data_IF_137855334991
#
_entry.id   IF_137855334991
#
_cell.length_a   1.000
_cell.length_b   1.000
_cell.length_c   1.000
_cell.angle_alpha   90.00
_cell.angle_beta   90.00
_cell.angle_gamma   90.00
#
_symmetry.space_group_name_H-M   'P 1'
#
loop_
_entity.id
_entity.type
_entity.pdbx_description
1 polymer ?
#
# COMPACT_ATOMS: atom_id res chain seq x y z
N UNK A 1 28.72 2.85 0.68
CA UNK A 1 27.91 1.93 0.44
C UNK A 1 27.45 0.66 0.06
N UNK A 2 28.18 0.87 -1.30
CA UNK A 2 28.35 -1.26 -1.78
C UNK A 2 29.06 -2.00 -0.94
N UNK A 3 29.97 -1.70 -0.14
CA UNK A 3 31.06 -2.62 0.36
C UNK A 3 30.49 -3.25 1.39
N UNK A 4 29.83 -1.95 2.11
CA UNK A 4 28.98 -2.30 3.48
C UNK A 4 27.77 -3.18 2.99
N UNK A 5 27.00 -2.90 2.31
CA UNK A 5 26.37 -3.54 1.32
C UNK A 5 26.33 -4.91 1.21
N UNK A 6 27.44 -5.61 0.78
CA UNK A 6 28.24 -6.58 0.33
C UNK A 6 28.78 -7.15 1.54
N UNK A 7 28.91 -6.88 2.19
CA UNK A 7 29.68 -7.34 3.58
C UNK A 7 28.59 -7.49 4.52
N UNK A 8 27.33 -6.89 4.36
CA UNK A 8 25.93 -7.13 4.93
C UNK A 8 25.60 -8.33 4.16
N UNK A 9 25.32 -8.48 3.08
CA UNK A 9 24.49 -9.53 2.55
C UNK A 9 25.95 -10.99 2.92
N UNK A 10 26.65 -10.57 2.46
CA UNK A 10 27.74 -11.62 2.89
C UNK A 10 27.35 -12.29 4.35
N UNK A 11 27.40 -11.19 5.36
CA UNK A 11 27.64 -12.12 6.75
C UNK A 11 26.28 -12.63 7.01
N UNK A 12 24.54 -11.80 6.75
CA UNK A 12 23.79 -12.10 7.46
C UNK A 12 22.91 -13.20 6.41
N UNK A 13 23.67 -13.45 5.33
CA UNK A 13 23.31 -14.50 4.35
C UNK A 13 23.40 -15.82 5.18
N UNK A 14 24.49 -15.96 5.47
CA UNK A 14 24.33 -17.90 6.34
C UNK A 14 23.70 -17.17 7.54
N UNK A 15 23.92 -16.44 8.36
CA UNK A 15 23.11 -16.20 9.45
C UNK A 15 21.24 -16.64 9.35
N UNK A 16 20.64 -15.98 7.94
CA UNK A 16 19.20 -16.06 7.75
C UNK A 16 19.21 -17.24 7.21
N UNK A 17 20.16 -18.06 6.55
CA UNK A 17 19.86 -19.27 6.19
C UNK A 17 20.21 -20.35 7.22
N UNK A 18 21.05 -19.89 8.58
CA UNK A 18 20.92 -21.25 9.39
C UNK A 18 19.46 -20.69 10.06
N UNK A 19 18.88 -19.69 10.90
CA UNK A 19 17.58 -19.71 11.51
C UNK A 19 16.80 -19.79 10.59
N UNK A 20 16.39 -19.89 9.32
CA UNK A 20 15.40 -20.18 7.88
C UNK A 20 15.71 -22.12 8.96
N UNK A 21 16.45 -22.31 8.36
CA UNK A 21 17.02 -24.10 8.67
C UNK A 21 16.41 -24.49 10.45
N UNK A 22 16.64 -23.80 10.79
CA UNK A 22 17.20 -24.17 12.45
C UNK A 22 15.10 -23.91 12.59
N UNK A 23 14.65 -23.10 12.11
CA UNK A 23 13.05 -22.88 12.27
C UNK A 23 12.42 -24.18 11.44
N UNK A 24 12.39 -24.19 10.40
CA UNK A 24 11.93 -25.60 9.85
C UNK A 24 12.24 -27.08 10.85
N UNK A 25 13.46 -27.05 11.66
CA UNK A 25 14.03 -28.49 12.23
C UNK A 25 13.06 -28.01 13.86
N UNK A 26 12.94 -26.97 14.12
CA UNK A 26 11.75 -26.96 15.54
C UNK A 26 10.93 -26.59 15.06
N UNK A 27 10.03 -26.12 14.27
CA UNK A 27 8.90 -26.13 13.95
C UNK A 27 7.66 -27.55 13.85
N UNK A 28 7.25 -27.85 14.82
CA UNK A 28 6.35 -28.59 15.01
C UNK A 28 4.72 -29.01 15.46
N UNK A 29 4.64 -27.97 14.99
CA UNK A 29 2.90 -27.34 14.78
C UNK A 29 2.68 -26.10 13.69
N UNK A 30 2.04 -26.44 12.92
CA UNK A 30 1.55 -25.95 11.84
C UNK A 30 0.93 -24.52 12.35
N UNK A 31 1.84 -23.31 11.81
CA UNK A 31 0.78 -21.80 12.49
C UNK A 31 0.80 -21.22 11.32
N UNK A 32 -0.09 -20.08 11.60
CA UNK A 32 -0.97 -18.93 10.87
C UNK A 32 0.39 -18.18 10.71
N UNK A 33 0.98 -17.40 9.24
CA UNK A 33 1.77 -16.64 8.91
C UNK A 33 1.08 -15.76 8.01
N UNK A 34 1.13 -14.17 8.33
CA UNK A 34 0.52 -13.10 7.73
C UNK A 34 1.46 -13.08 5.83
N UNK A 35 1.14 -13.11 4.94
CA UNK A 35 1.52 -12.71 3.80
C UNK A 35 1.84 -11.52 4.21
N UNK A 36 3.84 -10.87 3.67
CA UNK A 36 4.18 -9.71 3.65
C UNK A 36 4.75 -9.64 2.29
N UNK A 37 4.88 -8.55 1.75
CA UNK A 37 5.64 -8.26 0.85
C UNK A 37 5.19 -7.89 -0.91
N UNK A 38 6.07 -7.77 -1.48
CA UNK A 38 5.44 -7.12 -2.99
C UNK A 38 3.75 -7.80 -3.86
N UNK A 39 4.36 -9.27 -3.62
CA UNK A 39 3.28 -9.80 -4.34
C UNK A 39 2.02 -10.19 -3.35
N UNK A 40 1.85 -9.63 -2.34
CA UNK A 40 0.89 -9.76 -1.20
C UNK A 40 -0.54 -9.68 -1.64
N UNK A 41 -1.11 -8.71 -2.40
CA UNK A 41 -2.62 -8.75 -3.46
C UNK A 41 -2.87 -9.96 -4.17
N UNK A 42 -1.53 -10.04 -5.17
CA UNK A 42 -1.77 -11.10 -6.21
C UNK A 42 -1.49 -12.59 -5.06
N UNK A 43 -0.97 -12.71 -4.20
CA UNK A 43 -0.82 -14.24 -3.41
C UNK A 43 -2.06 -14.50 -2.56
N UNK A 44 -2.73 -13.55 -2.29
CA UNK A 44 -4.16 -13.54 -1.52
C UNK A 44 -5.25 -13.20 -2.86
N UNK A 45 -4.89 -12.60 -4.11
CA UNK A 45 -6.29 -13.21 -5.38
C UNK A 45 -5.94 -14.88 -5.33
N UNK A 46 -4.63 -15.48 -5.64
CA UNK A 46 -4.58 -16.66 -5.81
C UNK A 46 -4.85 -17.83 -5.07
N UNK A 47 -4.89 -17.48 -3.43
CA UNK A 47 -4.90 -18.19 -2.31
C UNK A 47 -6.54 -18.31 -2.26
N UNK A 48 -6.80 -16.88 -2.20
CA UNK A 48 -8.20 -17.17 -1.47
C UNK A 48 -8.39 -17.03 0.09
N UNK A 49 -6.98 -16.10 0.49
CA UNK A 49 -7.13 -15.98 1.71
C UNK A 49 -6.88 -14.53 2.08
N UNK A 50 -7.94 -14.50 2.96
CA UNK A 50 -7.72 -12.81 3.60
C UNK A 50 -6.68 -12.21 4.78
N UNK A 51 -5.83 -12.92 4.99
CA UNK A 51 -4.95 -12.36 5.75
C UNK A 51 -3.68 -13.24 6.43
N UNK A 52 -4.04 -15.01 6.62
CA UNK A 52 -2.95 -15.13 7.07
C UNK A 52 -2.98 -16.89 6.79
N UNK A 53 -2.37 -17.56 6.52
CA UNK A 53 -2.02 -19.01 5.36
C UNK A 53 -1.20 -19.66 6.70
N UNK A 54 -2.20 -21.12 6.54
CA UNK A 54 -1.88 -22.23 7.95
C UNK A 54 -0.45 -22.58 6.68
N UNK A 55 0.76 -22.69 7.70
CA UNK A 55 2.42 -22.74 6.92
C UNK A 55 2.64 -24.24 7.88
N UNK A 56 2.99 -25.35 7.27
CA UNK A 56 3.49 -26.68 7.76
C UNK A 56 4.89 -26.25 7.51
N UNK A 57 5.98 -27.00 8.50
CA UNK A 57 7.59 -27.26 8.09
C UNK A 57 7.88 -27.86 7.02
N UNK A 58 6.89 -28.05 6.06
CA UNK A 58 7.41 -28.77 4.88
C UNK A 58 6.95 -27.77 3.84
N UNK A 59 6.17 -26.92 4.05
CA UNK A 59 5.87 -25.88 3.07
C UNK A 59 7.01 -24.61 3.03
N UNK A 60 8.05 -24.68 3.83
CA UNK A 60 8.85 -23.82 4.10
C UNK A 60 10.20 -24.29 3.11
N UNK A 61 10.79 -23.08 2.09
CA UNK A 61 12.12 -23.36 1.19
C UNK A 61 12.64 -22.48 1.40
N UNK A 62 13.74 -23.06 2.38
CA UNK A 62 14.81 -21.98 2.72
C UNK A 62 15.61 -21.72 1.65
N UNK A 63 16.08 -22.39 0.79
CA UNK A 63 16.92 -22.15 -0.55
C UNK A 63 16.00 -21.02 -1.15
N UNK A 64 15.00 -20.73 -1.55
CA UNK A 64 13.73 -19.78 -2.38
C UNK A 64 13.62 -19.06 -1.80
N UNK A 65 13.42 -19.14 -0.49
CA UNK A 65 12.34 -17.83 -0.15
C UNK A 65 12.60 -16.82 0.98
N UNK A 66 13.73 -16.26 1.71
CA UNK A 66 14.56 -16.02 2.30
C UNK A 66 15.32 -14.87 1.52
N UNK A 67 14.92 -13.72 1.07
CA UNK A 67 16.11 -12.59 0.55
C UNK A 67 16.34 -12.00 2.25
N UNK A 68 17.64 -12.02 2.21
CA UNK A 68 18.33 -11.41 3.50
C UNK A 68 18.02 -10.16 3.22
N UNK A 69 17.63 -9.49 3.82
CA UNK A 69 17.48 -7.68 3.79
C UNK A 69 18.43 -7.30 4.92
N UNK A 70 19.85 -6.85 4.88
CA UNK A 70 21.30 -6.46 5.76
C UNK A 70 20.07 -4.96 6.36
N UNK A 71 19.37 -4.66 6.44
CA UNK A 71 18.55 -3.30 6.86
C UNK A 71 19.52 -1.99 6.85
N UNK A 72 20.09 -2.03 5.71
CA UNK A 72 21.01 -1.04 5.58
C UNK A 72 20.36 -0.28 4.39
N UNK A 73 19.35 -0.88 3.82
CA UNK A 73 18.62 -0.10 3.00
C UNK A 73 17.21 0.23 4.26
N UNK A 74 17.34 1.35 4.39
CA UNK A 74 16.11 1.81 5.10
C UNK A 74 14.44 1.80 4.17
N UNK A 75 13.69 0.89 4.74
CA UNK A 75 12.17 0.19 4.83
C UNK A 75 11.81 1.12 4.37
N UNK A 76 11.94 2.51 4.68
CA UNK A 76 11.31 4.39 4.71
C UNK A 76 12.27 4.20 3.36
N UNK A 77 12.30 4.05 1.97
CA UNK A 77 12.69 4.79 0.94
C UNK A 77 13.12 6.46 1.17
N UNK A 78 14.42 6.77 0.18
CA UNK A 78 15.00 8.08 0.62
C UNK A 78 13.88 8.99 0.52
N UNK A 79 13.71 9.78 2.06
CA UNK A 79 12.97 10.85 1.92
C UNK A 79 12.88 11.99 0.84
N UNK A 80 13.95 12.26 0.68
CA UNK A 80 14.50 13.31 -0.20
C UNK A 80 14.15 12.68 -1.76
N UNK A 81 14.70 11.52 -2.27
CA UNK A 81 14.10 11.41 -3.84
C UNK A 81 12.07 10.91 -3.69
N UNK A 82 11.77 10.73 -2.03
CA UNK A 82 10.04 10.86 -2.62
C UNK A 82 9.58 12.18 -2.97
N UNK A 83 10.19 13.35 -1.89
CA UNK A 83 9.86 14.41 -2.29
C UNK A 83 10.41 15.28 -3.62
N UNK A 84 11.17 14.48 -4.33
CA UNK A 84 11.68 14.94 -5.96
C UNK A 84 10.25 14.24 -6.89
N UNK A 85 10.19 13.09 -6.58
CA UNK A 85 8.81 12.47 -7.21
C UNK A 85 7.84 13.24 -7.10
N UNK A 86 7.49 13.12 -5.89
CA UNK A 86 6.44 14.47 -5.40
C UNK A 86 6.24 15.38 -6.31
N UNK A 87 7.42 16.29 -6.45
CA UNK A 87 7.34 17.76 -7.14
C UNK A 87 7.27 17.37 -8.46
N UNK A 88 7.66 16.36 -9.22
CA UNK A 88 7.67 16.49 -10.39
C UNK A 88 6.25 15.65 -10.78
N UNK A 89 5.40 14.63 -10.59
CA UNK A 89 4.12 14.57 -10.58
C UNK A 89 3.35 15.68 -10.20
N UNK A 90 3.96 16.37 -8.75
CA UNK A 90 2.97 18.03 -9.09
C UNK A 90 2.87 18.84 -10.16
N UNK A 91 4.17 18.82 -10.75
CA UNK A 91 4.06 19.89 -11.39
C UNK A 91 3.59 18.85 -13.34
N UNK A 92 3.40 18.14 -13.27
CA UNK A 92 3.49 17.56 -14.67
C UNK A 92 1.36 17.26 -14.98
N UNK A 93 0.87 18.13 -15.36
CA UNK A 93 -1.08 18.17 -15.77
C UNK A 93 -1.06 16.50 -16.17
N UNK A 94 -0.19 15.47 -16.88
CA UNK A 94 -0.78 14.69 -17.37
C UNK A 94 -0.50 13.35 -15.79
N UNK A 95 0.28 13.48 -15.63
CA UNK A 95 0.95 12.70 -14.37
C UNK A 95 -0.34 13.07 -13.35
N UNK A 96 -0.93 13.94 -13.08
CA UNK A 96 -2.05 14.49 -12.26
C UNK A 96 -3.47 13.52 -12.57
N UNK A 97 -3.11 13.42 -13.50
CA UNK A 97 -4.85 12.22 -13.89
C UNK A 97 -4.76 11.40 -13.41
N UNK A 98 -3.45 11.03 -13.61
CA UNK A 98 -3.07 9.28 -13.02
C UNK A 98 -2.81 8.57 -12.15
N UNK A 99 -2.06 9.78 -11.71
CA UNK A 99 -1.55 9.70 -10.39
C UNK A 99 -2.44 10.02 -9.30
N UNK A 100 -2.44 9.10 -8.03
CA UNK A 100 -3.25 9.95 -6.71
C UNK A 100 -2.18 10.37 -5.70
N UNK A 101 -1.96 11.83 -6.61
CA UNK A 101 -1.85 12.91 -5.62
C UNK A 101 -1.47 12.79 -3.69
N UNK A 102 -2.66 12.60 -3.34
CA UNK A 102 -3.12 12.72 -2.35
C UNK A 102 -2.74 11.31 -1.34
N UNK A 103 -2.55 10.42 -2.15
CA UNK A 103 -1.62 9.17 -1.15
C UNK A 103 -0.36 8.91 -1.43
N UNK A 104 -0.26 9.54 -2.63
CA UNK A 104 1.73 10.09 -2.83
C UNK A 104 2.25 10.70 -1.69
N UNK A 105 1.21 11.86 -1.26
CA UNK A 105 1.73 12.99 -0.20
C UNK A 105 1.19 12.23 1.18
N UNK A 106 0.50 11.37 1.27
CA UNK A 106 0.80 10.68 2.51
C UNK A 106 1.67 9.80 2.68
N UNK A 107 2.16 9.17 1.31
CA UNK A 107 3.47 8.08 1.94
C UNK A 107 4.66 8.88 1.95
N UNK A 108 5.07 9.89 1.36
CA UNK A 108 6.00 11.00 1.68
C UNK A 108 5.79 11.54 3.26
N UNK A 109 4.82 11.80 3.87
CA UNK A 109 4.86 12.60 4.56
C UNK A 109 4.79 10.96 6.07
N UNK A 110 4.66 10.17 5.61
CA UNK A 110 4.69 8.89 6.49
C UNK A 110 6.23 8.77 6.66
N UNK A 111 6.75 8.62 5.59
CA UNK A 111 8.30 8.37 5.26
C UNK A 111 9.31 9.27 6.26
N UNK A 112 8.99 10.62 6.52
CA UNK A 112 8.99 11.73 6.56
C UNK A 112 8.80 11.79 8.44
N UNK A 113 8.09 10.56 8.48
CA UNK A 113 7.71 11.12 10.33
C UNK A 113 6.61 11.55 10.54
N UNK A 114 5.94 11.86 9.65
CA UNK A 114 4.36 12.94 9.64
C UNK A 114 3.32 11.55 10.68
N UNK A 115 2.95 11.96 11.88
CA UNK A 115 2.20 11.14 12.11
C UNK A 115 0.50 11.65 12.24
N UNK A 116 -0.46 10.65 11.85
CA UNK A 116 -1.68 11.76 11.66
C UNK A 116 -1.90 12.71 10.01
N UNK A 117 -1.35 12.07 9.56
CA UNK A 117 -1.72 12.75 8.02
C UNK A 117 -3.27 13.17 7.47
N UNK A 118 -3.73 12.33 7.92
CA UNK A 118 -5.21 12.30 7.51
C UNK A 118 -6.31 13.17 8.09
N UNK A 119 -5.22 13.93 8.93
CA UNK A 119 -6.13 15.10 9.51
C UNK A 119 -6.00 16.53 9.00
N UNK A 120 -5.16 16.30 8.13
CA UNK A 120 -4.44 17.55 7.38
C UNK A 120 -5.31 17.30 5.40
N UNK A 121 -6.00 16.49 5.50
CA UNK A 121 -6.49 16.33 4.29
C UNK A 121 -7.98 17.26 4.33
N UNK A 122 -7.78 18.24 3.48
CA UNK A 122 -9.91 18.72 3.30
C UNK A 122 -10.37 17.80 2.95
N UNK A 123 -11.03 17.26 4.35
CA UNK A 123 -12.79 16.53 4.34
C UNK A 123 -13.29 17.64 3.49
N UNK A 124 -13.62 17.04 1.56
CA UNK A 124 -14.26 17.89 1.42
C UNK A 124 -15.78 18.02 1.94
N UNK A 125 -15.99 18.96 2.72
CA UNK A 125 -17.38 18.84 2.62
C UNK A 125 -18.35 19.41 1.11
N UNK A 126 -19.28 18.04 1.45
CA UNK A 126 -20.21 18.06 0.43
C UNK A 126 -20.77 19.30 0.48
N UNK A 127 -20.52 20.14 -0.01
CA UNK A 127 -21.54 21.57 -0.64
C UNK A 127 -22.27 20.72 -1.48
N UNK A 128 -23.59 20.22 -0.83
CA UNK A 128 -24.31 19.49 -1.18
C UNK A 128 -25.55 21.19 -1.57
N UNK A 129 -24.72 22.15 -2.51
CA UNK A 129 -26.19 23.25 -3.12
C UNK A 129 -27.22 22.65 -3.34
N UNK A 130 -27.80 23.26 -2.57
CA UNK A 130 -29.60 22.76 -2.20
C UNK A 130 -30.08 23.81 -3.47
N UNK A 131 -29.64 23.68 -4.32
CA UNK A 131 -31.09 24.45 -5.90
C UNK A 131 -32.40 24.67 -5.15
N UNK A 132 -32.85 25.40 -5.73
CA UNK A 132 -34.62 25.17 -6.05
C UNK A 132 -34.88 24.35 -6.69
N UNK A 133 -36.02 23.71 -6.30
CA UNK A 133 -36.84 22.44 -7.00
C UNK A 133 -37.28 22.71 -8.53
N UNK A 134 -37.13 24.26 -8.67
CA UNK A 134 -37.42 24.14 -10.25
C UNK A 134 -36.20 24.65 -11.07
N UNK A 135 -34.91 24.81 -10.50
CA UNK A 135 -33.79 24.96 -11.58
C UNK A 135 -33.28 23.47 -11.30
N UNK A 136 -33.36 22.39 -10.54
CA UNK A 136 -33.09 21.28 -10.34
C UNK A 136 -34.10 20.47 -11.72
N UNK A 137 -35.43 20.60 -11.77
CA UNK A 137 -35.64 20.03 -13.09
C UNK A 137 -35.69 20.72 -14.54
N UNK A 138 -35.05 21.58 -14.36
CA UNK A 138 -34.37 22.57 -15.51
C UNK A 138 -33.24 21.53 -15.76
N UNK A 139 -32.49 21.65 -15.01
CA UNK A 139 -30.99 21.12 -14.94
C UNK A 139 -30.98 19.40 -15.00
N UNK A 140 -32.27 18.43 -14.94
CA UNK A 140 -32.14 17.26 -15.00
C UNK A 140 -32.86 17.36 -16.39
N UNK A 141 -33.63 17.76 -16.58
CA UNK A 141 -34.05 17.54 -18.03
C UNK A 141 -32.60 17.72 -18.94
N UNK A 142 -32.07 18.48 -18.62
CA UNK A 142 -30.84 18.88 -19.35
C UNK A 142 -29.59 18.06 -19.32
N UNK A 143 -29.93 16.72 -18.10
CA UNK A 143 -28.91 15.54 -18.02
C UNK A 143 -27.74 16.48 -17.43
N UNK A 144 -27.47 17.33 -16.64
CA UNK A 144 -26.38 17.68 -16.09
C UNK A 144 -26.45 16.96 -14.51
N UNK A 145 -27.86 17.08 -13.98
CA UNK A 145 -27.65 16.36 -12.46
C UNK A 145 -28.13 15.47 -12.35
N UNK A 146 -28.47 14.05 -11.62
CA UNK A 146 -29.39 13.16 -11.05
C UNK A 146 -29.80 13.62 -10.10
N UNK A 147 -31.34 13.47 -9.59
CA UNK A 147 -31.69 13.58 -7.81
C UNK A 147 -31.06 12.71 -7.77
N UNK A 148 -30.94 13.11 -6.14
CA UNK A 148 -30.43 12.19 -5.19
C UNK A 148 -31.29 11.79 -4.24
N UNK A 149 -32.83 11.28 -4.60
CA UNK A 149 -33.74 10.14 -4.47
C UNK A 149 -33.74 8.83 -5.46
N UNK A 150 -33.07 9.17 -7.04
CA UNK A 150 -32.99 8.05 -7.31
C UNK A 150 -31.71 7.33 -7.24
N UNK A 151 -30.66 7.99 -6.19
CA UNK A 151 -29.44 7.40 -6.24
C UNK A 151 -29.73 6.23 -4.99
N UNK A 152 -30.80 6.64 -4.23
CA UNK A 152 -30.84 5.51 -3.39
C UNK A 152 -31.14 4.50 -3.63
N UNK A 153 -32.20 4.82 -4.81
CA UNK A 153 -33.33 3.82 -5.15
C UNK A 153 -32.25 2.48 -5.93
N UNK A 154 -31.02 3.05 -6.86
CA UNK A 154 -30.50 1.80 -7.35
C UNK A 154 -29.42 1.58 -6.40
N UNK A 155 -29.06 1.91 -5.12
CA UNK A 155 -28.39 1.16 -4.29
C UNK A 155 -29.08 0.36 -3.05
N UNK A 156 -30.11 0.15 -3.30
CA UNK A 156 -31.56 -0.99 -2.84
C UNK A 156 -31.02 -2.30 -3.23
#
# INVERSE_FOLDING_TARGET
EKAARIAGMQSIHDLGYMVGSQTQQFMTKEQYVKIAGRYEEELRQTFQVDSRVLVSPYDLLIDYDVEVQDGSLPTSGDPQLWSQIFQMTAADPELREVFDIVNIFKHTARLMGGKNIDQFVKKRDINAQVLQDAEVEEAARRGDVVPLREMTDALS
#
